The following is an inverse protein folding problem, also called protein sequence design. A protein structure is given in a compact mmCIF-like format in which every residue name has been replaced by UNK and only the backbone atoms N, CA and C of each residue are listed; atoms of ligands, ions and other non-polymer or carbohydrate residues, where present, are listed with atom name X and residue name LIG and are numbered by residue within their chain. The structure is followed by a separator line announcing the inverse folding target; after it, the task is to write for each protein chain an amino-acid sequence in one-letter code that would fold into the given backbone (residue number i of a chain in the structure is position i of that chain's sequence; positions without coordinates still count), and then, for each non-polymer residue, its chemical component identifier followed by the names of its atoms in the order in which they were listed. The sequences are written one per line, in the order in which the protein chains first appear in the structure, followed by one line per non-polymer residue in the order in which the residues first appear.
data_IF_824057981848
#
_entry.id   IF_824057981848
#
_cell.length_a   1.000
_cell.length_b   1.000
_cell.length_c   1.000
_cell.angle_alpha   90.00
_cell.angle_beta   90.00
_cell.angle_gamma   90.00
#
_symmetry.space_group_name_H-M   'P 1'
#
loop_
_entity.id
_entity.type
_entity.pdbx_description
1 polymer ?
#
# COMPACT_ATOMS: atom_id res chain seq x y z
N UNK A 1 -12.78 -3.99 -1.05
CA UNK A 1 -13.27 -2.96 -0.70
C UNK A 1 -12.11 -2.80 0.54
N UNK A 2 -11.77 -1.50 1.07
CA UNK A 2 -10.73 -1.61 2.20
C UNK A 2 -11.68 -1.48 3.48
N UNK A 3 -11.04 -2.10 4.15
CA UNK A 3 -11.33 -2.09 5.59
C UNK A 3 -10.93 -1.76 6.95
N UNK A 4 -9.20 -1.50 6.76
CA UNK A 4 -8.82 -1.07 7.60
C UNK A 4 -7.23 -0.64 6.33
N UNK A 5 -6.89 0.55 6.86
CA UNK A 5 -5.36 0.84 6.78
C UNK A 5 -4.77 1.75 7.59
N UNK A 6 -3.39 1.28 8.04
CA UNK A 6 -2.38 1.96 8.82
C UNK A 6 -1.07 2.21 7.66
N UNK A 7 -0.76 3.76 7.95
CA UNK A 7 0.47 4.48 6.66
C UNK A 7 1.16 4.69 7.62
N UNK A 8 2.71 4.64 7.61
CA UNK A 8 3.55 5.41 8.81
C UNK A 8 4.13 6.57 7.12
N UNK A 9 4.53 7.61 7.48
CA UNK A 9 5.79 8.68 6.59
C UNK A 9 6.70 8.76 6.68
N UNK A 10 7.72 8.36 6.26
CA UNK A 10 9.30 8.69 6.80
C UNK A 10 9.73 9.69 5.79
N UNK A 11 8.93 10.27 5.36
CA UNK A 11 9.75 11.30 4.57
C UNK A 11 8.94 12.54 3.48
N UNK A 12 9.43 13.47 3.73
CA UNK A 12 8.18 13.88 2.95
C UNK A 12 8.73 13.96 1.21
N UNK A 13 7.84 14.00 0.26
CA UNK A 13 8.29 14.18 -1.15
C UNK A 13 6.93 15.27 -1.53
N UNK A 14 7.83 16.63 -1.43
CA UNK A 14 7.05 17.55 -1.65
C UNK A 14 6.86 18.41 -3.02
N UNK A 15 7.76 17.46 -3.81
CA UNK A 15 7.64 17.91 -5.65
C UNK A 15 7.35 16.33 -5.99
N UNK A 16 7.53 16.54 -7.55
CA UNK A 16 7.54 15.18 -8.59
C UNK A 16 6.65 13.97 -8.00
N UNK A 17 6.74 12.85 -8.59
CA UNK A 17 5.96 11.69 -8.47
C UNK A 17 6.47 10.83 -7.55
N UNK A 18 5.13 10.16 -6.80
CA UNK A 18 5.80 9.02 -5.71
C UNK A 18 5.11 8.03 -6.42
N UNK A 19 5.69 6.54 -6.79
CA UNK A 19 5.34 5.11 -6.94
C UNK A 19 5.15 4.47 -5.28
N UNK A 20 4.18 3.52 -5.66
CA UNK A 20 3.58 2.83 -4.74
C UNK A 20 3.60 1.23 -5.41
N UNK A 21 4.21 0.48 -4.96
CA UNK A 21 4.68 -0.70 -4.75
C UNK A 21 4.02 -1.98 -3.75
N UNK A 22 2.78 -2.18 -4.51
CA UNK A 22 1.57 -2.82 -3.56
C UNK A 22 1.94 -4.86 -3.44
N UNK A 23 2.55 -5.41 -2.74
CA UNK A 23 2.62 -6.52 -2.62
C UNK A 23 1.80 -7.48 -1.20
N UNK A 24 1.33 -8.24 -2.07
CA UNK A 24 0.48 -9.88 -0.93
C UNK A 24 1.51 -10.07 -0.06
N UNK A 25 1.05 -9.56 1.42
CA UNK A 25 1.19 -10.47 2.66
C UNK A 25 0.29 -11.77 2.44
N UNK A 26 -0.76 -11.61 2.64
CA UNK A 26 -1.50 -12.70 3.05
C UNK A 26 -2.97 -12.53 2.27
N UNK A 27 -3.38 -13.57 1.34
CA UNK A 27 -4.70 -13.40 0.21
C UNK A 27 -5.71 -14.70 1.00
N UNK A 28 -6.62 -14.61 1.49
CA UNK A 28 -7.12 -15.55 2.17
C UNK A 28 -8.56 -15.10 1.06
N UNK A 29 -9.81 -15.86 1.48
CA UNK A 29 -10.69 -16.52 0.40
C UNK A 29 -11.88 -14.72 0.48
N UNK A 30 -11.77 -14.53 1.63
CA UNK A 30 -12.85 -13.34 1.82
C UNK A 30 -11.65 -11.81 2.42
N UNK A 31 -10.52 -12.30 2.94
CA UNK A 31 -9.71 -11.17 3.59
C UNK A 31 -8.37 -10.83 2.54
N UNK A 32 -7.93 -9.95 2.07
CA UNK A 32 -6.34 -9.56 1.50
C UNK A 32 -5.80 -8.71 2.66
N UNK A 33 -4.66 -8.71 3.17
CA UNK A 33 -3.62 -7.70 3.62
C UNK A 33 -2.41 -7.84 2.34
N UNK A 34 -1.57 -6.56 2.95
CA UNK A 34 -0.95 -6.17 1.87
C UNK A 34 0.05 -5.33 2.48
N UNK A 35 1.73 -5.52 2.00
CA UNK A 35 2.42 -4.63 2.23
C UNK A 35 2.94 -3.08 0.91
N UNK A 36 2.71 -2.23 1.15
CA UNK A 36 3.07 -0.96 0.22
C UNK A 36 3.85 -0.55 0.91
N UNK A 37 5.01 -0.01 -0.14
CA UNK A 37 6.05 0.42 -0.15
C UNK A 37 6.23 1.81 -0.95
N UNK A 38 6.17 2.81 -0.66
CA UNK A 38 5.96 3.98 -1.26
C UNK A 38 7.29 5.13 -1.64
N UNK A 39 8.18 4.99 -2.96
CA UNK A 39 9.36 5.57 -3.15
C UNK A 39 9.30 6.66 -4.35
N UNK A 40 10.11 7.57 -3.83
CA UNK A 40 10.06 8.91 -4.86
C UNK A 40 10.89 8.96 -6.05
N UNK A 41 10.81 9.68 -7.20
CA UNK A 41 11.41 9.20 -8.63
C UNK A 41 13.13 8.86 -8.38
N UNK A 42 13.34 8.99 -7.23
CA UNK A 42 15.07 8.76 -6.85
C UNK A 42 14.81 7.12 -5.88
N UNK A 43 13.88 6.60 -5.97
CA UNK A 43 13.93 5.46 -4.93
C UNK A 43 13.86 5.47 -3.89
N UNK A 44 13.55 7.11 -3.41
CA UNK A 44 13.52 6.92 -1.95
C UNK A 44 12.74 6.96 -1.03
N UNK A 45 12.35 5.59 -0.21
CA UNK A 45 11.47 5.55 0.87
C UNK A 45 10.80 6.46 1.35
N UNK A 46 9.46 7.08 1.06
CA UNK A 46 8.70 8.15 0.96
C UNK A 46 7.47 7.85 2.55
N UNK A 47 6.65 7.17 2.34
CA UNK A 47 5.65 6.03 2.88
C UNK A 47 5.76 4.22 3.20
N UNK A 48 5.20 4.13 4.22
CA UNK A 48 5.09 2.50 4.34
C UNK A 48 3.59 2.63 5.02
N UNK A 49 2.58 1.66 4.11
CA UNK A 49 1.39 1.04 4.58
C UNK A 49 0.91 -0.24 4.35
N UNK A 50 -0.19 -0.81 5.22
CA UNK A 50 -0.38 -2.34 5.13
C UNK A 50 -1.99 -2.06 5.41
N UNK A 51 -2.62 -1.95 3.81
CA UNK A 51 -4.13 -2.40 3.97
C UNK A 51 -4.59 -3.60 4.29
N UNK A 52 -5.75 -3.51 4.83
CA UNK A 52 -6.46 -4.91 4.84
C UNK A 52 -7.85 -4.25 3.99
N UNK A 53 -8.32 -5.57 2.88
CA UNK A 53 -9.07 -5.23 1.92
C UNK A 53 -10.04 -6.52 1.86
N UNK A 54 -11.19 -6.47 2.11
CA UNK A 54 -12.48 -7.76 1.82
C UNK A 54 -12.26 -7.46 0.48
N UNK A 55 -12.35 -8.62 -0.15
CA UNK A 55 -12.07 -9.73 -1.53
C UNK A 55 -13.44 -9.98 -2.43
N UNK A 56 -13.89 -9.35 -2.99
CA UNK A 56 -15.39 -9.28 -3.42
C UNK A 56 -14.81 -10.08 -5.01
N UNK A 57 -15.60 -11.20 -5.11
CA UNK A 57 -15.23 -11.81 -6.83
C UNK A 57 -16.53 -10.47 -7.71
N UNK A 58 -15.69 -10.17 -8.92
CA UNK A 58 -15.85 -9.37 -9.81
C UNK A 58 -17.57 -10.07 -10.08
N UNK A 59 -18.59 -9.17 -10.65
CA UNK A 59 -19.51 -10.25 -11.10
C UNK A 59 -19.11 -10.19 -12.89
#
# INVERSE_FOLDING_TARGET
MGIELNASYLRAATTGVVTAVCTPARRGRTLAAFHVEVSDEQGRATATARPTCMLRRAR
#
